data_IF_885598076704
#
_entry.id   IF_885598076704
#
_cell.length_a   1.000
_cell.length_b   1.000
_cell.length_c   1.000
_cell.angle_alpha   90.00
_cell.angle_beta   90.00
_cell.angle_gamma   90.00
#
_symmetry.space_group_name_H-M   'P 1'
#
loop_
_entity.id
_entity.type
_entity.pdbx_description
1 polymer ?
#
# COMPACT_ATOMS: atom_id res chain seq x y z
N UNK A 1 33.41 31.06 -59.73
CA UNK A 1 32.79 32.38 -59.91
C UNK A 1 31.77 32.10 -58.90
N UNK A 2 31.48 32.96 -58.25
CA UNK A 2 30.00 33.42 -57.30
C UNK A 2 28.52 32.37 -57.46
N UNK A 3 28.09 32.83 -56.45
CA UNK A 3 27.59 32.94 -55.50
C UNK A 3 26.10 32.46 -54.68
N UNK A 4 25.86 32.39 -53.45
CA UNK A 4 24.60 31.66 -52.89
C UNK A 4 23.23 31.82 -53.47
N UNK A 5 22.00 31.47 -52.55
CA UNK A 5 21.51 31.39 -50.89
C UNK A 5 20.24 30.39 -50.66
N UNK A 6 20.54 31.37 -49.09
CA UNK A 6 19.20 30.18 -48.47
C UNK A 6 17.92 30.15 -48.82
N UNK A 7 16.40 29.49 -48.45
CA UNK A 7 15.50 29.39 -48.53
C UNK A 7 14.60 28.15 -47.90
N UNK A 8 14.31 28.34 -46.13
CA UNK A 8 13.60 27.47 -45.26
C UNK A 8 12.44 27.00 -45.82
N UNK A 9 12.20 25.70 -44.87
CA UNK A 9 10.99 24.94 -45.11
C UNK A 9 10.05 24.91 -43.69
N UNK A 10 9.03 24.97 -43.81
CA UNK A 10 7.75 24.88 -42.93
C UNK A 10 6.62 24.31 -43.54
N UNK A 11 6.39 22.80 -42.84
CA UNK A 11 5.13 22.58 -43.40
C UNK A 11 3.74 23.05 -42.84
N UNK A 12 3.03 23.37 -44.11
CA UNK A 12 1.61 23.49 -43.68
C UNK A 12 0.74 22.72 -42.88
N UNK A 13 -0.58 22.71 -42.42
CA UNK A 13 -1.53 21.83 -42.09
C UNK A 13 -2.48 21.51 -43.30
N UNK A 14 -2.97 20.33 -43.49
CA UNK A 14 -3.80 20.26 -44.06
C UNK A 14 -5.16 19.63 -43.24
N UNK A 15 -6.56 20.42 -43.99
CA UNK A 15 -7.92 19.92 -43.36
C UNK A 15 -8.61 18.46 -43.32
N UNK A 16 -8.98 18.11 -42.48
CA UNK A 16 -9.76 16.89 -42.97
C UNK A 16 -11.33 17.17 -43.11
N UNK A 17 -11.78 15.79 -44.01
CA UNK A 17 -12.95 16.32 -45.11
C UNK A 17 -14.11 15.27 -43.91
N UNK A 18 -15.26 15.80 -43.96
CA UNK A 18 -16.56 15.48 -43.51
C UNK A 18 -16.91 14.11 -44.32
N UNK A 19 -17.99 13.45 -43.91
CA UNK A 19 -18.91 12.00 -44.28
C UNK A 19 -20.29 12.57 -43.42
N UNK A 20 -21.08 12.71 -44.32
CA UNK A 20 -22.66 12.30 -44.33
C UNK A 20 -22.76 11.28 -43.30
N UNK A 21 -24.80 11.70 -43.16
CA UNK A 21 -25.69 12.34 -43.73
C UNK A 21 -26.86 11.85 -42.98
N UNK A 22 -27.80 12.56 -42.04
CA UNK A 22 -29.18 11.48 -41.26
C UNK A 22 -30.26 11.54 -42.33
N UNK A 23 -30.10 10.07 -42.41
CA UNK A 23 -31.82 9.91 -42.67
C UNK A 23 -32.63 8.43 -41.44
N UNK A 24 -33.65 8.97 -40.27
CA UNK A 24 -34.76 8.20 -39.90
C UNK A 24 -34.79 7.00 -40.12
N UNK A 25 -34.68 5.95 -39.16
CA UNK A 25 -36.07 4.64 -38.62
C UNK A 25 -36.39 5.00 -37.27
N UNK A 26 -38.05 4.73 -37.50
CA UNK A 26 -38.42 4.94 -36.20
C UNK A 26 -38.49 3.73 -35.08
N UNK A 27 -38.96 4.15 -34.11
CA UNK A 27 -39.04 3.43 -32.62
C UNK A 27 -39.66 2.19 -32.87
N UNK A 28 -38.81 1.19 -32.66
CA UNK A 28 -39.30 0.11 -31.71
C UNK A 28 -38.93 -0.34 -30.58
N UNK A 29 -39.77 -0.51 -29.48
CA UNK A 29 -39.48 0.32 -27.72
C UNK A 29 -39.91 -1.19 -27.40
N UNK A 30 -39.12 -2.34 -27.02
CA UNK A 30 -39.31 -3.33 -26.14
C UNK A 30 -37.98 -4.23 -25.60
N UNK A 31 -37.65 -4.61 -24.41
CA UNK A 31 -36.85 -4.97 -24.09
C UNK A 31 -35.53 -4.13 -23.49
N UNK A 32 -35.71 -3.24 -22.74
CA UNK A 32 -34.76 -2.80 -21.55
C UNK A 32 -34.72 -3.81 -20.87
N UNK A 33 -33.56 -4.68 -20.56
CA UNK A 33 -33.30 -4.99 -19.49
C UNK A 33 -33.24 -5.18 -18.25
N UNK A 34 -33.80 -5.55 -16.74
CA UNK A 34 -34.85 -4.68 -16.17
C UNK A 34 -33.30 -4.65 -14.91
N UNK A 35 -33.10 -3.49 -14.28
CA UNK A 35 -32.41 -2.68 -14.11
C UNK A 35 -31.87 -3.98 -12.01
N UNK A 36 -32.92 -4.72 -12.16
CA UNK A 36 -32.64 -5.74 -10.78
C UNK A 36 -31.76 -7.12 -10.68
N UNK A 37 -30.70 -7.11 -10.91
CA UNK A 37 -29.61 -7.97 -10.33
C UNK A 37 -28.60 -7.78 -10.60
N UNK A 38 -28.18 -6.92 -9.34
CA UNK A 38 -26.47 -7.02 -8.72
C UNK A 38 -25.93 -8.41 -9.06
N UNK A 39 -25.01 -8.70 -10.05
CA UNK A 39 -24.69 -9.60 -9.99
C UNK A 39 -23.54 -9.95 -8.75
N UNK A 40 -23.85 -10.79 -7.88
CA UNK A 40 -23.23 -11.16 -6.53
C UNK A 40 -21.64 -11.98 -6.88
N UNK A 41 -20.57 -10.42 -7.04
CA UNK A 41 -19.19 -11.66 -7.20
C UNK A 41 -18.96 -11.69 -6.26
N UNK A 42 -18.76 -13.23 -6.12
CA UNK A 42 -18.70 -13.88 -5.03
C UNK A 42 -16.89 -13.73 -4.86
N UNK A 43 -16.40 -12.85 -3.59
CA UNK A 43 -14.82 -13.02 -3.50
C UNK A 43 -14.29 -14.18 -3.17
N UNK A 44 -13.31 -14.78 -3.82
CA UNK A 44 -12.64 -15.90 -3.21
C UNK A 44 -11.12 -16.16 -2.59
N UNK A 45 -11.29 -15.81 -1.40
CA UNK A 45 -9.95 -15.90 -0.60
C UNK A 45 -9.13 -16.69 -1.00
N UNK A 46 -8.22 -16.79 -1.60
CA UNK A 46 -7.20 -17.90 -2.46
C UNK A 46 -5.81 -17.63 -1.85
N UNK A 47 -5.18 -18.46 -1.10
CA UNK A 47 -3.98 -18.40 0.00
C UNK A 47 -2.90 -18.38 -1.35
N UNK A 48 -1.74 -17.73 -1.29
CA UNK A 48 -0.53 -17.63 -1.77
C UNK A 48 0.75 -18.27 -0.98
N UNK A 49 1.59 -18.48 -1.85
CA UNK A 49 3.17 -18.39 -1.13
C UNK A 49 3.32 -17.43 -0.82
N UNK A 50 4.47 -17.07 0.26
CA UNK A 50 4.90 -16.02 0.60
C UNK A 50 6.05 -15.51 -0.45
N UNK A 51 6.15 -14.29 -1.00
CA UNK A 51 7.29 -14.03 -1.72
C UNK A 51 8.74 -13.67 -1.02
N UNK A 52 8.93 -13.34 -0.16
CA UNK A 52 9.68 -12.93 0.71
C UNK A 52 10.32 -13.54 1.81
N UNK A 53 11.54 -13.69 2.52
CA UNK A 53 12.06 -14.67 3.57
C UNK A 53 12.99 -13.67 4.69
N UNK A 54 13.25 -13.72 6.04
CA UNK A 54 13.97 -12.95 6.62
C UNK A 54 15.13 -12.74 5.95
N UNK A 55 15.91 -13.34 4.86
CA UNK A 55 17.55 -13.09 4.53
C UNK A 55 17.15 -11.86 3.48
N UNK A 56 15.59 -11.76 2.95
CA UNK A 56 15.65 -10.66 2.06
C UNK A 56 15.41 -9.21 3.11
N UNK A 57 15.32 -9.17 3.96
CA UNK A 57 14.68 -8.05 5.11
C UNK A 57 16.59 -7.41 5.39
N UNK A 58 16.64 -5.96 5.18
CA UNK A 58 18.01 -5.41 5.93
C UNK A 58 17.42 -4.20 7.08
N UNK A 59 17.42 -5.10 8.15
CA UNK A 59 16.18 -3.94 9.29
C UNK A 59 17.84 -3.99 10.20
N UNK A 60 17.43 -2.95 10.95
CA UNK A 60 18.22 -2.70 12.48
C UNK A 60 17.99 -3.81 13.47
N UNK A 61 18.88 -3.57 14.80
CA UNK A 61 18.80 -5.25 15.33
C UNK A 61 17.59 -5.01 16.41
N UNK A 62 16.69 -4.38 16.50
CA UNK A 62 16.01 -4.01 17.48
C UNK A 62 14.43 -4.52 16.41
N UNK A 63 14.40 -3.93 15.05
CA UNK A 63 13.27 -4.48 14.55
C UNK A 63 13.43 -5.97 14.41
N UNK A 64 14.66 -6.55 13.86
CA UNK A 64 14.79 -7.94 13.29
C UNK A 64 14.68 -8.08 14.67
N UNK A 65 14.95 -8.42 15.42
CA UNK A 65 14.65 -9.08 16.82
C UNK A 65 13.14 -9.16 17.46
N UNK A 66 11.92 -7.89 17.05
CA UNK A 66 11.17 -7.58 17.32
C UNK A 66 10.14 -8.74 16.43
N UNK A 67 10.83 -9.12 14.76
CA UNK A 67 10.29 -10.10 13.91
C UNK A 67 10.56 -11.66 14.68
N UNK A 68 11.75 -12.02 15.04
CA UNK A 68 12.33 -12.73 15.91
C UNK A 68 11.29 -13.31 17.33
N UNK A 69 11.16 -12.45 18.00
CA UNK A 69 10.30 -12.77 19.13
C UNK A 69 8.85 -13.17 18.37
N UNK A 70 8.13 -12.20 17.54
CA UNK A 70 6.69 -13.02 16.84
C UNK A 70 6.83 -14.26 16.73
N UNK A 71 7.82 -14.74 15.76
CA UNK A 71 7.82 -16.02 15.08
C UNK A 71 8.24 -17.09 16.34
N UNK A 72 9.38 -16.61 17.36
CA UNK A 72 9.35 -17.76 18.37
C UNK A 72 8.15 -18.34 19.25
N UNK A 73 7.51 -16.68 19.26
CA UNK A 73 6.35 -16.81 19.99
C UNK A 73 4.96 -17.86 19.61
N UNK A 74 4.76 -17.94 18.39
CA UNK A 74 4.46 -18.93 17.23
C UNK A 74 4.83 -20.32 17.69
N UNK A 75 5.84 -20.53 17.22
CA UNK A 75 6.57 -21.89 16.87
C UNK A 75 6.95 -22.31 18.57
N UNK A 76 7.46 -21.82 19.27
CA UNK A 76 7.61 -22.30 20.92
C UNK A 76 5.98 -22.25 21.90
N UNK A 77 4.89 -22.18 20.82
CA UNK A 77 3.48 -21.98 22.09
C UNK A 77 3.54 -22.91 22.71
N UNK A 78 3.24 -24.36 22.86
CA UNK A 78 3.03 -25.29 23.16
C UNK A 78 3.84 -25.29 24.08
N UNK A 79 5.32 -25.10 24.12
CA UNK A 79 6.71 -25.37 24.75
C UNK A 79 6.27 -24.47 26.28
N UNK A 80 5.57 -22.71 25.87
CA UNK A 80 5.48 -22.01 26.66
C UNK A 80 4.57 -22.26 27.27
N UNK A 81 2.86 -21.87 26.75
CA UNK A 81 1.81 -22.50 28.05
C UNK A 81 1.47 -23.88 27.98
N UNK A 82 1.32 -24.86 27.44
CA UNK A 82 1.18 -26.47 28.10
C UNK A 82 2.59 -27.05 28.93
N UNK A 83 3.85 -27.21 28.61
CA UNK A 83 5.01 -27.37 29.13
C UNK A 83 5.61 -26.43 29.93
N UNK A 84 5.59 -25.39 29.98
CA UNK A 84 6.38 -24.44 31.42
C UNK A 84 4.98 -23.98 32.05
N UNK A 85 3.74 -23.99 31.61
CA UNK A 85 2.16 -23.70 32.21
C UNK A 85 1.55 -22.28 32.41
N UNK A 86 2.44 -21.65 31.73
CA UNK A 86 1.71 -20.09 31.61
C UNK A 86 0.30 -20.14 31.80
N UNK A 87 -0.26 -20.92 31.19
CA UNK A 87 -2.09 -20.96 31.18
C UNK A 87 -2.49 -21.06 31.97
N UNK A 88 -1.50 -21.38 32.99
CA UNK A 88 -2.71 -21.08 34.93
C UNK A 88 -2.52 -19.56 35.25
N UNK A 89 -1.56 -19.00 34.75
CA UNK A 89 -1.91 -17.73 34.70
C UNK A 89 -2.04 -16.67 33.82
N UNK A 90 -1.79 -17.15 32.98
CA UNK A 90 -2.47 -15.85 31.55
C UNK A 90 -3.11 -16.76 30.63
N UNK A 91 -4.35 -16.34 30.08
CA UNK A 91 -5.41 -16.88 29.18
C UNK A 91 -4.48 -17.16 28.07
N UNK A 92 -4.82 -18.77 27.70
CA UNK A 92 -3.81 -19.11 26.15
C UNK A 92 -4.42 -18.37 24.57
N UNK A 93 -3.57 -17.59 24.56
CA UNK A 93 -4.03 -16.36 23.41
C UNK A 93 -3.35 -17.31 22.09
N UNK A 94 -4.90 -18.31 21.63
CA UNK A 94 -4.26 -19.42 20.49
C UNK A 94 -3.72 -18.32 19.05
N UNK A 95 -4.72 -17.02 18.97
CA UNK A 95 -4.36 -16.59 17.99
C UNK A 95 -3.77 -15.05 17.94
N UNK A 96 -2.72 -14.97 17.23
CA UNK A 96 -1.63 -13.99 16.81
C UNK A 96 -2.00 -12.97 16.03
N UNK A 97 -1.79 -11.85 16.67
CA UNK A 97 -1.96 -10.60 15.95
C UNK A 97 -0.67 -9.47 16.16
N UNK A 98 -0.65 -9.58 14.84
CA UNK A 98 0.71 -8.26 14.75
C UNK A 98 0.54 -7.06 13.52
N UNK A 99 0.94 -6.30 14.83
CA UNK A 99 0.94 -5.12 13.44
C UNK A 99 2.09 -4.09 13.31
N UNK A 100 2.32 -4.13 12.10
CA UNK A 100 4.15 -3.75 11.29
C UNK A 100 3.69 -2.52 11.00
N UNK A 101 3.80 -0.99 11.59
CA UNK A 101 3.93 0.03 11.44
C UNK A 101 5.23 0.99 11.29
N UNK A 102 4.79 2.34 10.20
CA UNK A 102 6.31 3.14 10.39
C UNK A 102 5.82 3.92 8.84
N UNK A 103 6.93 4.64 8.48
CA UNK A 103 6.99 5.25 6.98
C UNK A 103 7.05 4.01 6.34
N UNK A 104 6.26 4.80 5.00
CA UNK A 104 6.21 4.16 3.97
C UNK A 104 7.87 3.94 3.14
N UNK A 105 7.57 2.33 2.36
CA UNK A 105 9.04 1.96 1.65
C UNK A 105 9.80 1.49 2.82
N UNK A 106 9.34 1.52 3.87
CA UNK A 106 10.84 0.40 5.12
C UNK A 106 10.41 -0.95 5.30
N UNK A 107 9.69 -0.85 3.94
CA UNK A 107 9.82 -2.92 4.09
C UNK A 107 8.30 -3.86 5.05
N UNK A 108 7.34 -3.00 5.23
CA UNK A 108 6.40 -3.62 6.24
C UNK A 108 6.05 -5.04 5.43
N UNK A 109 5.57 -4.68 4.56
CA UNK A 109 4.70 -5.78 3.64
C UNK A 109 5.91 -7.02 3.19
N UNK A 110 6.84 -6.49 3.06
CA UNK A 110 8.37 -7.44 3.29
C UNK A 110 8.30 -8.24 4.74
N UNK A 111 8.95 -8.08 5.10
CA UNK A 111 8.53 -8.30 6.55
C UNK A 111 6.86 -8.97 7.12
N UNK A 112 6.21 -9.04 6.39
CA UNK A 112 5.13 -9.56 6.47
C UNK A 112 4.98 -11.41 5.81
N UNK A 113 5.44 -11.23 4.42
CA UNK A 113 5.76 -12.38 3.93
C UNK A 113 7.03 -13.06 4.67
N UNK A 114 7.50 -12.43 5.22
CA UNK A 114 9.14 -12.60 5.90
C UNK A 114 8.39 -13.33 7.07
N UNK A 115 7.61 -13.02 7.70
CA UNK A 115 7.22 -13.96 8.99
C UNK A 115 6.63 -15.11 8.59
N UNK A 116 5.18 -15.03 7.41
CA UNK A 116 4.93 -16.06 7.06
C UNK A 116 5.60 -17.09 6.39
N UNK A 117 6.89 -16.72 5.57
CA UNK A 117 7.12 -17.99 5.17
C UNK A 117 8.27 -18.72 6.38
N UNK A 118 8.56 -18.04 7.55
CA UNK A 118 9.29 -18.51 8.81
C UNK A 118 8.32 -19.61 9.73
N UNK A 119 6.73 -19.11 9.49
CA UNK A 119 5.87 -19.49 9.95
C UNK A 119 5.03 -21.30 9.06
N UNK A 120 5.97 -21.47 8.08
CA UNK A 120 5.91 -22.36 6.75
C UNK A 120 4.06 -22.32 6.49
N UNK A 121 3.87 -21.81 6.37
CA UNK A 121 2.20 -21.19 6.07
C UNK A 121 2.24 -20.03 5.06
N UNK A 122 1.14 -20.10 4.49
CA UNK A 122 0.54 -19.63 3.31
C UNK A 122 -0.27 -18.16 3.52
N UNK A 123 -0.18 -17.25 2.97
CA UNK A 123 -1.03 -16.16 3.12
C UNK A 123 -2.14 -15.65 2.26
N UNK A 124 -3.06 -14.75 2.90
CA UNK A 124 -3.76 -14.44 2.18
C UNK A 124 -3.91 -12.71 2.33
N UNK A 125 -4.05 -12.30 1.25
CA UNK A 125 -3.26 -10.90 1.11
C UNK A 125 -5.07 -10.22 1.48
N UNK A 126 -4.97 -8.91 1.69
CA UNK A 126 -6.28 -8.68 1.88
C UNK A 126 -5.96 -6.98 1.94
N UNK A 127 -6.44 -6.10 0.49
CA UNK A 127 -6.41 -4.92 0.47
C UNK A 127 -7.68 -4.46 0.64
N UNK A 128 -7.34 -3.58 2.30
CA UNK A 128 -8.92 -2.94 2.14
C UNK A 128 -9.90 -2.39 1.36
N UNK A 129 -9.01 -1.32 0.37
CA UNK A 129 -10.05 -1.01 -1.01
C UNK A 129 -10.59 -1.85 -1.87
N UNK A 130 -9.96 -2.98 -1.68
CA UNK A 130 -10.65 -3.95 -2.50
C UNK A 130 -11.86 -4.80 -1.70
N UNK A 131 -12.13 -4.98 -0.49
CA UNK A 131 -13.37 -5.10 0.31
C UNK A 131 -14.14 -3.92 0.15
N UNK A 132 -13.75 -2.62 0.31
CA UNK A 132 -14.82 -1.55 0.45
C UNK A 132 -15.38 -0.98 -1.26
N UNK A 133 -14.71 -1.17 -2.51
CA UNK A 133 -15.43 -0.81 -3.82
C UNK A 133 -16.26 -1.71 -4.32
N UNK A 134 -16.81 -2.78 -3.88
CA UNK A 134 -17.48 -3.51 -4.66
C UNK A 134 -18.92 -3.34 -4.16
N UNK A 135 -19.16 -3.31 -2.97
CA UNK A 135 -20.45 -3.09 -2.15
C UNK A 135 -20.77 -2.09 -0.99
N UNK A 136 -21.42 -1.53 -0.61
CA UNK A 136 -22.02 -0.79 -0.32
C UNK A 136 -22.79 -1.94 0.84
N UNK A 137 -22.20 -2.23 2.31
CA UNK A 137 -23.26 -3.04 3.15
C UNK A 137 -22.59 -4.33 3.55
N UNK A 138 -21.79 -4.81 2.48
CA UNK A 138 -21.47 -6.34 2.33
C UNK A 138 -19.96 -6.46 2.45
N UNK A 139 -19.29 -5.60 3.08
CA UNK A 139 -17.98 -5.51 3.66
C UNK A 139 -17.41 -6.34 4.83
N UNK A 140 -18.65 -6.45 5.46
CA UNK A 140 -18.94 -7.03 6.98
C UNK A 140 -18.75 -8.31 6.71
N UNK A 141 -19.47 -8.86 5.72
CA UNK A 141 -19.42 -10.12 5.31
C UNK A 141 -18.60 -10.80 4.79
N UNK A 142 -18.03 -9.86 4.06
CA UNK A 142 -16.64 -10.44 3.20
C UNK A 142 -15.36 -10.54 4.31
N UNK A 143 -15.57 -9.90 5.35
CA UNK A 143 -14.75 -9.92 6.37
C UNK A 143 -14.64 -11.51 7.03
N UNK A 144 -16.05 -11.71 7.60
CA UNK A 144 -16.48 -12.69 7.97
C UNK A 144 -16.06 -13.98 6.76
N UNK A 145 -15.97 -13.99 5.42
CA UNK A 145 -15.55 -15.02 5.07
C UNK A 145 -14.37 -15.21 4.88
N UNK A 146 -13.62 -14.30 4.67
CA UNK A 146 -12.22 -13.77 4.51
C UNK A 146 -11.76 -15.03 5.72
N UNK A 147 -12.15 -14.51 7.37
CA UNK A 147 -11.49 -15.08 8.33
C UNK A 147 -12.15 -16.75 8.25
N UNK A 148 -13.37 -17.29 8.15
CA UNK A 148 -13.70 -18.27 7.44
C UNK A 148 -12.85 -19.55 6.78
N UNK A 149 -12.32 -18.61 5.73
CA UNK A 149 -11.81 -19.48 4.51
C UNK A 149 -10.40 -19.14 4.79
N UNK A 150 -9.72 -18.43 5.65
CA UNK A 150 -7.96 -18.80 6.44
C UNK A 150 -8.21 -19.59 7.06
N UNK A 151 -9.45 -19.93 7.78
CA UNK A 151 -9.13 -21.01 8.73
C UNK A 151 -9.20 -21.79 8.49
N UNK A 152 -10.09 -22.22 7.37
CA UNK A 152 -10.45 -24.04 6.30
C UNK A 152 -8.95 -24.06 5.50
N UNK A 153 -8.30 -23.41 5.25
CA UNK A 153 -6.98 -23.31 4.39
C UNK A 153 -5.52 -23.35 5.92
N UNK A 154 -6.00 -23.20 6.42
CA UNK A 154 -4.63 -22.60 7.69
C UNK A 154 -3.68 -21.49 7.22
N UNK A 155 -4.14 -20.30 6.69
CA UNK A 155 -3.63 -18.99 6.64
C UNK A 155 -3.58 -18.16 6.94
N UNK A 156 -2.11 -17.21 7.35
CA UNK A 156 -2.00 -16.38 7.57
C UNK A 156 -3.01 -14.93 6.95
N UNK A 157 -3.55 -14.11 7.57
CA UNK A 157 -4.49 -12.84 7.24
C UNK A 157 -3.59 -12.03 6.91
N UNK A 158 -3.35 -11.44 6.04
CA UNK A 158 -2.40 -10.28 5.81
C UNK A 158 -3.00 -9.01 5.06
N UNK A 159 -3.75 -8.10 6.07
CA UNK A 159 -3.97 -6.81 5.95
C UNK A 159 -2.97 -5.47 5.44
N UNK A 160 -2.65 -5.46 4.08
CA UNK A 160 -2.08 -4.47 3.78
C UNK A 160 -2.76 -2.65 4.31
N UNK A 161 -1.87 -2.07 3.67
CA UNK A 161 -2.29 -0.35 4.02
C UNK A 161 -3.69 -0.48 4.89
N UNK A 162 -3.57 -1.54 6.04
CA UNK A 162 -4.75 -0.92 7.22
C UNK A 162 -4.98 0.05 7.63
N UNK A 163 -5.00 1.23 7.41
CA UNK A 163 -4.75 2.62 8.01
C UNK A 163 -5.96 2.66 8.17
N UNK A 164 -6.99 2.68 7.12
CA UNK A 164 -8.51 2.34 7.01
C UNK A 164 -9.51 2.15 7.72
N UNK A 165 -9.09 0.80 8.32
CA UNK A 165 -9.36 -0.11 9.38
C UNK A 165 -9.35 0.33 10.42
N UNK A 166 -8.01 0.10 10.76
CA UNK A 166 -7.36 0.59 12.10
C UNK A 166 -7.05 2.12 12.39
N UNK A 167 -7.35 2.92 12.04
CA UNK A 167 -7.85 4.48 12.18
C UNK A 167 -8.75 4.65 13.04
N UNK A 168 -8.77 5.98 13.83
CA UNK A 168 -10.11 5.96 14.95
C UNK A 168 -11.40 6.40 14.31
N UNK A 169 -12.61 6.28 14.79
CA UNK A 169 -13.84 6.45 14.63
C UNK A 169 -14.40 7.64 14.12
N UNK A 170 -15.07 7.31 13.03
CA UNK A 170 -15.43 8.62 12.57
C UNK A 170 -16.80 9.40 13.53
N UNK A 171 -16.44 10.32 14.55
CA UNK A 171 -17.45 10.62 15.80
C UNK A 171 -18.38 11.65 15.01
N UNK A 172 -18.10 12.35 13.80
CA UNK A 172 -19.27 13.10 13.08
C UNK A 172 -19.51 12.39 11.83
N UNK A 173 -20.29 11.66 12.02
CA UNK A 173 -21.19 10.39 11.39
C UNK A 173 -21.85 11.63 10.60
N UNK A 174 -21.74 11.71 9.11
CA UNK A 174 -22.56 12.76 8.25
C UNK A 174 -22.48 11.82 6.86
N UNK A 175 -22.43 11.03 6.82
CA UNK A 175 -22.96 9.88 5.55
C UNK A 175 -23.03 8.55 5.79
N UNK A 176 -23.89 7.79 4.81
CA UNK A 176 -23.94 6.54 5.27
C UNK A 176 -22.59 5.43 5.11
N UNK A 177 -21.57 6.30 4.47
CA UNK A 177 -20.16 5.51 4.43
C UNK A 177 -19.81 5.48 5.80
N UNK A 178 -19.85 6.70 6.60
CA UNK A 178 -19.04 6.67 7.82
C UNK A 178 -19.63 5.84 9.16
N UNK A 179 -21.01 5.24 8.77
CA UNK A 179 -21.81 4.23 9.81
C UNK A 179 -21.12 3.05 9.08
N UNK A 180 -21.06 2.30 7.89
CA UNK A 180 -20.89 1.16 7.42
C UNK A 180 -19.22 1.26 7.56
N UNK A 181 -18.18 2.28 7.89
CA UNK A 181 -16.83 1.93 8.11
C UNK A 181 -16.68 1.18 9.79
N UNK A 182 -17.68 1.99 10.39
CA UNK A 182 -17.63 2.24 11.92
C UNK A 182 -18.36 0.45 12.16
N UNK A 183 -19.39 -0.12 11.51
CA UNK A 183 -19.99 -1.36 11.62
C UNK A 183 -19.00 -2.27 11.59
N UNK A 184 -18.21 -1.96 10.35
CA UNK A 184 -17.31 -3.24 9.49
C UNK A 184 -15.83 -3.29 10.57
N UNK A 185 -15.71 -1.93 11.20
CA UNK A 185 -14.50 -2.06 12.13
C UNK A 185 -15.15 -3.02 13.54
N UNK A 186 -16.39 -2.82 13.96
CA UNK A 186 -17.14 -3.58 15.29
C UNK A 186 -16.83 -4.99 15.03
N UNK A 187 -17.02 -5.10 13.51
CA UNK A 187 -17.20 -7.04 13.26
C UNK A 187 -15.84 -7.22 13.44
N UNK A 188 -14.51 -6.39 12.56
CA UNK A 188 -13.46 -6.82 12.49
C UNK A 188 -12.94 -7.11 14.13
N UNK A 189 -13.25 -6.12 15.25
CA UNK A 189 -12.88 -6.23 16.50
C UNK A 189 -13.61 -7.41 17.13
N UNK A 190 -14.56 -8.25 16.87
CA UNK A 190 -15.36 -9.86 17.35
C UNK A 190 -14.57 -10.63 16.55
N UNK A 191 -14.16 -10.41 15.49
CA UNK A 191 -13.36 -11.65 14.73
C UNK A 191 -11.98 -11.56 15.16
N UNK A 192 -11.49 -10.56 15.30
CA UNK A 192 -9.81 -10.31 15.96
C UNK A 192 -9.99 -11.32 17.35
N UNK A 193 -11.34 -11.26 18.38
CA UNK A 193 -11.56 -11.58 19.34
C UNK A 193 -11.37 -13.40 19.28
N UNK A 194 -12.29 -13.85 18.16
CA UNK A 194 -12.81 -14.92 18.00
C UNK A 194 -11.65 -16.03 17.15
N UNK A 195 -10.85 -15.44 16.01
CA UNK A 195 -9.95 -15.95 15.39
C UNK A 195 -8.63 -16.59 16.68
N UNK A 196 -8.66 -18.17 16.01
CA UNK A 196 -7.31 -18.53 16.27
C UNK A 196 -5.94 -18.54 15.41
N UNK A 197 -6.03 -18.23 14.48
CA UNK A 197 -5.03 -18.33 13.71
C UNK A 197 -4.38 -16.76 13.48
N UNK A 198 -3.32 -16.46 12.50
CA UNK A 198 -2.26 -15.66 12.35
C UNK A 198 -2.97 -14.39 11.57
N UNK A 199 -2.15 -13.20 11.93
CA UNK A 199 -3.28 -11.98 11.15
C UNK A 199 -1.90 -10.93 11.71
N UNK A 200 -1.88 -10.69 10.31
CA UNK A 200 -0.48 -9.27 10.32
C UNK A 200 -1.05 -8.40 9.60
N UNK A 201 -1.17 -7.26 9.99
CA UNK A 201 -1.40 -5.48 9.92
C UNK A 201 -0.38 -5.09 8.94
N UNK A 202 -0.35 -4.10 8.12
CA UNK A 202 0.59 -3.60 7.77
C UNK A 202 -0.03 -1.77 7.69
N UNK A 203 0.47 -0.81 8.28
CA UNK A 203 0.07 0.40 8.48
C UNK A 203 1.02 1.34 8.13
N UNK A 204 0.87 2.51 7.66
CA UNK A 204 1.33 3.77 7.59
C UNK A 204 1.68 5.09 8.64
N UNK A 205 0.41 4.76 9.13
CA UNK A 205 -0.16 6.23 10.37
C UNK A 205 -0.01 5.51 11.79
N UNK A 206 0.90 6.12 12.71
CA UNK A 206 1.31 6.25 14.14
C UNK A 206 0.00 7.03 14.80
N UNK A 207 -0.23 7.94 14.55
CA UNK A 207 -1.32 8.80 15.27
C UNK A 207 -3.07 8.38 15.52
N UNK A 208 -3.52 7.90 14.90
CA UNK A 208 -4.65 7.58 14.69
C UNK A 208 -5.25 6.29 15.02
N UNK A 209 -4.54 5.62 15.37
CA UNK A 209 -4.91 3.75 15.59
C UNK A 209 -5.79 4.27 16.77
N UNK A 210 -7.23 3.09 16.45
CA UNK A 210 -8.20 3.06 17.56
C UNK A 210 -7.38 1.93 18.96
N UNK A 211 -7.39 2.92 20.21
CA UNK A 211 -7.17 2.09 21.42
C UNK A 211 -7.89 0.59 21.11
N UNK A 212 -9.46 0.00 20.93
CA UNK A 212 -9.62 -1.08 20.60
C UNK A 212 -8.76 -2.28 20.13
N UNK A 213 -8.39 -1.82 18.96
CA UNK A 213 -6.99 -2.79 18.19
C UNK A 213 -5.99 -2.73 19.23
N UNK A 214 -5.38 -1.97 19.82
CA UNK A 214 -3.93 -2.12 20.15
C UNK A 214 -4.27 -2.81 21.35
N UNK A 215 -5.12 -3.11 22.51
CA UNK A 215 -5.24 -4.14 23.24
C UNK A 215 -5.36 -5.50 22.52
N UNK A 216 -5.97 -5.50 21.67
CA UNK A 216 -6.24 -7.38 20.85
C UNK A 216 -4.61 -7.51 19.97
N UNK A 217 -4.35 -6.39 19.14
CA UNK A 217 -2.82 -7.03 18.93
C UNK A 217 -1.89 -6.88 19.81
N UNK A 218 -1.09 -8.41 19.68
CA UNK A 218 -0.17 -8.66 20.80
C UNK A 218 1.00 -8.01 20.69
N UNK A 219 1.77 -7.76 19.38
CA UNK A 219 2.89 -7.37 18.62
C UNK A 219 2.79 -6.41 17.92
N UNK A 220 3.50 -4.75 18.26
CA UNK A 220 3.38 -3.39 17.36
C UNK A 220 4.62 -3.41 17.32
N UNK A 221 5.22 -3.96 16.28
CA UNK A 221 6.44 -3.96 15.37
C UNK A 221 6.56 -2.48 14.62
N UNK A 222 7.09 -1.48 15.12
CA UNK A 222 7.96 0.05 14.47
C UNK A 222 9.29 -0.01 12.98
N UNK A 223 8.86 0.28 12.49
CA UNK A 223 9.55 0.17 11.28
C UNK A 223 10.18 1.91 11.32
N UNK A 224 11.20 1.83 11.36
CA UNK A 224 11.96 3.29 11.00
C UNK A 224 12.66 3.35 9.64
N UNK A 225 12.85 4.34 9.46
CA UNK A 225 14.17 4.83 8.20
C UNK A 225 15.24 4.03 8.77
N UNK A 226 16.30 3.66 7.13
CA UNK A 226 17.54 3.07 7.66
C UNK A 226 18.38 4.63 8.21
N UNK A 227 19.05 3.91 9.07
CA UNK A 227 20.71 4.69 9.41
C UNK A 227 21.05 4.81 8.22
N UNK A 228 22.45 5.67 8.35
CA UNK A 228 23.61 5.55 7.53
C UNK A 228 24.17 4.09 6.98
N UNK A 229 24.27 3.30 8.15
CA UNK A 229 25.08 1.63 7.91
C UNK A 229 24.03 1.01 7.03
N UNK A 230 22.90 1.09 7.34
CA UNK A 230 21.41 0.21 6.83
C UNK A 230 21.20 0.73 5.45
N UNK A 231 21.64 2.17 4.90
CA UNK A 231 21.32 2.28 3.95
C UNK A 231 22.20 2.22 3.19
N UNK A 232 23.57 2.14 3.78
CA UNK A 232 24.75 1.28 2.86
C UNK A 232 24.65 -0.38 2.38
N UNK A 233 24.14 -0.59 3.03
CA UNK A 233 24.25 -2.17 3.03
C UNK A 233 22.57 -2.21 1.83
N UNK A 234 21.59 -1.27 1.94
CA UNK A 234 20.57 -1.36 1.03
C UNK A 234 20.73 -0.83 -0.50
N UNK A 235 21.83 0.11 -0.31
CA UNK A 235 22.41 0.53 -1.98
C UNK A 235 23.20 -0.90 -2.41
N UNK A 236 24.04 -1.47 -1.48
CA UNK A 236 24.83 -2.36 -2.32
C UNK A 236 23.88 -3.83 -2.52
N UNK A 237 22.56 -3.92 -1.66
CA UNK A 237 21.81 -5.14 -2.03
C UNK A 237 20.89 -4.71 -3.31
N UNK A 238 20.36 -3.50 -3.46
CA UNK A 238 20.04 -3.08 -4.38
C UNK A 238 19.59 -2.97 -5.88
N UNK A 239 21.90 -2.65 -5.99
CA UNK A 239 22.56 -2.60 -7.27
C UNK A 239 23.46 -4.13 -7.32
N UNK A 240 22.79 -4.95 -9.13
CA UNK A 240 23.46 -6.08 -8.48
C UNK A 240 24.58 -6.06 -9.18
N UNK A 241 25.24 -7.07 -9.42
CA UNK A 241 26.85 -7.52 -9.42
C UNK A 241 26.85 -7.73 -10.63
N UNK A 242 25.72 -7.68 -11.49
CA UNK A 242 26.08 -7.37 -13.05
C UNK A 242 26.01 -6.02 -13.67
N UNK A 243 24.93 -5.14 -13.10
CA UNK A 243 25.25 -3.79 -13.50
C UNK A 243 26.38 -3.13 -13.69
N UNK A 244 26.54 -2.45 -14.78
CA UNK A 244 27.72 -1.96 -15.01
C UNK A 244 27.62 -0.78 -14.47
N UNK A 245 27.81 -0.87 -12.67
CA UNK A 245 27.99 0.73 -12.48
C UNK A 245 29.29 1.47 -11.92
N UNK A 246 29.65 2.58 -11.59
CA UNK A 246 30.69 3.00 -10.81
C UNK A 246 30.24 3.98 -9.84
N UNK A 247 30.19 3.10 -8.61
CA UNK A 247 29.38 4.01 -7.71
C UNK A 247 29.77 3.91 -6.07
N UNK A 248 29.76 4.89 -5.28
CA UNK A 248 30.43 4.98 -4.07
C UNK A 248 29.36 4.65 -3.48
N UNK A 249 28.62 3.71 -2.43
CA UNK A 249 27.52 3.39 -1.62
C UNK A 249 28.04 4.37 -0.77
N UNK A 250 28.83 3.87 0.18
CA UNK A 250 28.65 5.04 1.56
C UNK A 250 28.92 6.42 1.39
N UNK A 251 29.34 6.86 0.27
CA UNK A 251 29.22 8.40 -0.05
C UNK A 251 27.36 8.70 -0.20
N UNK A 252 26.84 7.71 -0.95
CA UNK A 252 25.33 8.06 -1.37
C UNK A 252 24.94 7.47 -0.14
N UNK A 253 25.16 6.91 0.85
CA UNK A 253 24.67 6.71 2.18
C UNK A 253 24.51 7.88 3.20
N UNK A 254 25.62 8.48 3.38
CA UNK A 254 25.97 9.63 4.14
C UNK A 254 25.41 10.66 3.36
N UNK A 255 25.18 10.98 2.18
CA UNK A 255 24.79 12.39 1.56
C UNK A 255 23.93 12.70 1.97
N UNK A 256 22.66 11.46 1.30
CA UNK A 256 21.25 11.17 1.47
C UNK A 256 20.40 10.48 2.36
N UNK A 257 20.56 11.24 3.72
CA UNK A 257 19.81 10.62 4.52
C UNK A 257 18.05 10.75 4.68
N UNK A 258 17.47 10.02 5.39
CA UNK A 258 16.24 10.31 5.44
C UNK A 258 15.25 9.82 4.55
N UNK A 259 15.96 8.92 3.61
CA UNK A 259 15.15 7.90 2.22
C UNK A 259 14.91 6.63 2.95
N UNK A 260 13.70 5.95 2.75
CA UNK A 260 13.65 5.02 2.72
C UNK A 260 13.91 3.62 1.65
N UNK A 261 14.23 2.30 2.36
CA UNK A 261 14.70 1.07 1.05
C UNK A 261 14.04 1.68 -0.49
N UNK A 262 12.65 1.74 -0.46
CA UNK A 262 12.01 2.00 -1.63
C UNK A 262 12.68 3.07 -2.07
N UNK A 263 13.34 4.38 -1.62
CA UNK A 263 13.53 4.75 -2.66
C UNK A 263 14.85 4.73 -2.94
N UNK A 264 15.50 4.06 -2.47
CA UNK A 264 16.91 3.83 -3.09
C UNK A 264 16.57 2.73 -4.26
N UNK A 265 15.66 1.75 -4.22
CA UNK A 265 15.26 0.79 -4.97
C UNK A 265 14.76 1.64 -6.39
N UNK A 266 13.79 2.85 -6.27
CA UNK A 266 13.46 3.53 -6.77
C UNK A 266 14.69 4.14 -7.52
N UNK A 267 15.83 5.05 -6.78
CA UNK A 267 16.94 5.38 -7.54
C UNK A 267 17.50 4.49 -8.21
N UNK A 268 17.99 3.00 -8.08
CA UNK A 268 18.77 2.30 -8.30
C UNK A 268 18.03 2.11 -9.74
N UNK A 269 16.29 1.97 -9.88
CA UNK A 269 16.00 1.62 -11.23
C UNK A 269 15.60 2.55 -12.14
N UNK A 270 15.82 3.88 -11.52
CA UNK A 270 15.73 5.16 -12.34
C UNK A 270 16.99 5.10 -12.78
N UNK A 271 18.09 5.01 -12.55
CA UNK A 271 19.91 5.58 -12.51
C UNK A 271 19.47 4.26 -13.85
N UNK A 272 19.40 3.23 -13.99
CA UNK A 272 19.24 2.20 -15.09
C UNK A 272 18.81 2.25 -16.18
N UNK A 273 17.80 3.10 -15.58
CA UNK A 273 16.67 3.08 -16.94
C UNK A 273 17.13 4.61 -17.82
N UNK A 274 17.54 5.50 -16.97
CA UNK A 274 18.13 7.13 -17.62
C UNK A 274 19.08 6.27 -18.83
N UNK A 275 20.42 5.67 -17.62
CA UNK A 275 21.72 5.09 -18.41
C UNK A 275 21.25 4.36 -19.66
N UNK A 276 20.34 3.20 -19.74
CA UNK A 276 20.18 2.76 -20.76
C UNK A 276 19.80 3.08 -22.35
N UNK A 277 18.63 3.98 -21.78
CA UNK A 277 17.90 5.18 -22.82
C UNK A 277 19.28 5.82 -23.22
N UNK A 278 19.76 6.47 -22.86
CA UNK A 278 21.31 7.14 -23.07
C UNK A 278 22.25 6.11 -24.14
N UNK A 279 21.99 4.80 -24.21
CA UNK A 279 23.09 3.93 -24.50
C UNK A 279 24.46 3.91 -23.48
N UNK A 280 24.63 4.24 -22.39
CA UNK A 280 25.63 4.37 -21.74
C UNK A 280 26.21 3.04 -21.01
N UNK A 281 27.39 2.87 -21.54
CA UNK A 281 28.05 2.09 -20.84
C UNK A 281 28.82 1.58 -19.56
N UNK A 282 28.15 2.73 -18.54
CA UNK A 282 28.72 2.42 -17.57
C UNK A 282 27.76 3.68 -16.70
N UNK A 283 27.11 3.69 -15.66
CA UNK A 283 26.18 4.28 -15.28
C UNK A 283 26.98 5.00 -13.70
N UNK A 284 27.09 5.71 -14.12
CA UNK A 284 28.03 6.47 -13.34
C UNK A 284 27.04 7.47 -11.98
N UNK A 285 28.36 7.73 -10.60
CA UNK A 285 27.50 7.81 -9.57
C UNK A 285 26.70 9.04 -9.94
N UNK A 286 26.77 10.15 -10.74
CA UNK A 286 26.07 11.28 -10.84
C UNK A 286 24.42 10.63 -11.54
N UNK A 287 24.25 9.61 -12.03
CA UNK A 287 23.11 9.17 -12.54
C UNK A 287 22.15 8.97 -11.25
N UNK A 288 22.80 8.20 -9.91
CA UNK A 288 22.48 7.21 -8.83
C UNK A 288 22.06 9.06 -7.94
N UNK A 289 23.14 10.19 -7.95
CA UNK A 289 22.57 11.17 -7.29
C UNK A 289 21.63 12.16 -7.92
N UNK A 290 21.49 12.08 -9.21
CA UNK A 290 20.00 12.86 -9.99
C UNK A 290 18.59 12.53 -9.14
N UNK A 291 18.78 10.48 -9.46
CA UNK A 291 17.97 10.12 -9.41
C UNK A 291 17.14 10.05 -7.94
N UNK A 292 18.10 9.95 -7.05
CA UNK A 292 18.17 10.45 -5.45
C UNK A 292 16.86 11.52 -5.45
N UNK A 293 17.58 12.40 -5.90
CA UNK A 293 17.52 13.86 -6.07
C UNK A 293 15.97 14.05 -6.47
N UNK A 294 15.75 13.70 -7.82
CA UNK A 294 14.40 13.62 -8.32
C UNK A 294 12.93 12.93 -7.30
N UNK A 295 13.71 11.79 -6.68
CA UNK A 295 12.71 11.00 -5.73
C UNK A 295 12.50 12.01 -4.60
N UNK A 296 13.63 12.42 -4.01
CA UNK A 296 13.06 13.39 -2.92
C UNK A 296 12.44 15.12 -2.97
N UNK A 297 12.72 15.22 -4.10
CA UNK A 297 11.63 16.69 -4.91
C UNK A 297 10.39 16.12 -4.69
N UNK A 298 10.51 15.44 -5.77
CA UNK A 298 8.95 14.74 -5.87
C UNK A 298 8.38 14.49 -4.51
N UNK A 299 8.80 14.41 -3.30
CA UNK A 299 8.56 14.00 -2.28
C UNK A 299 8.26 15.18 -1.43
N UNK A 300 9.14 16.15 -1.75
CA UNK A 300 8.47 17.01 -0.87
C UNK A 300 7.58 18.12 -1.65
N UNK A 301 7.58 18.06 -2.86
CA UNK A 301 6.14 18.70 -3.89
C UNK A 301 4.60 18.05 -3.08
N UNK A 302 4.96 16.71 -2.44
CA UNK A 302 3.70 16.03 -2.13
C UNK A 302 3.44 16.11 -0.73
N UNK A 303 4.51 16.46 -0.36
CA UNK A 303 4.23 17.22 1.52
C UNK A 303 4.20 18.38 1.47
N UNK A 304 4.58 19.41 1.07
CA UNK A 304 5.28 20.66 1.01
C UNK A 304 3.50 21.32 0.63
N UNK A 305 2.69 21.05 -0.14
CA UNK A 305 1.16 21.20 -1.04
C UNK A 305 0.65 21.42 0.42
N UNK A 306 0.45 22.57 1.09
CA UNK A 306 -1.14 23.48 2.17
C UNK A 306 -1.65 22.98 0.86
N UNK A 307 -2.95 22.42 0.74
CA UNK A 307 -4.31 21.99 0.40
C UNK A 307 -4.74 23.54 1.25
N UNK A 308 -4.87 24.48 0.59
CA UNK A 308 -5.37 25.97 0.87
C UNK A 308 -6.99 25.58 0.25
N UNK A 309 -7.76 24.55 1.16
CA UNK A 309 -8.89 24.37 1.00
C UNK A 309 -9.48 25.61 0.93
N UNK A 310 -9.12 26.92 0.06
CA UNK A 310 -10.45 27.63 0.06
C UNK A 310 -11.79 27.03 0.13
N UNK A 311 -12.63 27.01 1.53
CA UNK A 311 -13.53 26.83 1.64
C UNK A 311 -14.62 28.32 1.22
N UNK A 312 -14.93 28.30 -0.32
CA UNK A 312 -15.57 29.71 -0.33
C UNK A 312 -17.13 29.08 -0.05
N UNK A 313 -17.22 29.79 0.99
CA UNK A 313 -18.56 29.71 1.95
C UNK A 313 -19.52 30.38 0.61
N UNK A 314 -19.92 29.52 -0.36
CA UNK A 314 -21.13 30.23 -0.96
C UNK A 314 -22.75 30.79 -0.47
N UNK A 315 -22.55 32.30 -0.18
CA UNK A 315 -23.50 32.47 0.49
C UNK A 315 -25.01 32.25 0.03
N UNK A 316 -26.06 32.52 0.93
CA UNK A 316 -27.47 31.42 0.36
C UNK A 316 -28.42 32.81 -0.79
N UNK A 317 -27.84 33.89 -1.35
CA UNK A 317 -28.06 34.29 -2.66
C UNK A 317 -27.63 34.14 -3.98
N UNK A 318 -26.45 33.82 -3.42
CA UNK A 318 -25.41 32.64 -4.69
C UNK A 318 -26.11 31.57 -5.41
N UNK A 319 -26.34 30.63 -4.29
CA UNK A 319 -27.37 29.45 -4.37
C UNK A 319 -28.66 29.65 -4.72
N UNK A 320 -29.61 30.72 -4.55
CA UNK A 320 -30.34 30.97 -5.53
C UNK A 320 -30.25 31.55 -6.92
N UNK A 321 -29.25 32.39 -7.01
CA UNK A 321 -29.23 32.80 -8.37
C UNK A 321 -28.97 31.22 -9.74
N UNK A 322 -27.93 30.83 -8.67
CA UNK A 322 -27.67 29.61 -9.57
C UNK A 322 -28.93 28.37 -10.16
N UNK A 323 -30.16 28.52 -8.82
CA UNK A 323 -31.31 27.91 -9.29
C UNK A 323 -32.07 28.46 -10.82
N UNK A 324 -31.81 30.02 -10.45
CA UNK A 324 -32.75 30.87 -11.16
C UNK A 324 -32.39 30.82 -12.79
N UNK A 325 -31.19 30.47 -13.06
CA UNK A 325 -30.12 30.51 -14.25
C UNK A 325 -30.12 29.23 -14.88
N UNK A 326 -30.96 28.43 -15.05
CA UNK A 326 -30.77 26.98 -15.15
C UNK A 326 -30.04 27.05 -16.46
N UNK A 327 -28.83 26.16 -16.39
CA UNK A 327 -28.25 24.92 -17.29
C UNK A 327 -27.55 23.78 -16.81
#
# INVERSE_FOLDING_TARGET
MRKGSEGCHSPKCMPLKPICDQSKAKADNSLLPNPSQSKQVNIQWVPIHPRYTLKDLILDSTTSNQLLDVISYHQNHDLIFHKWGLEERFASQDGLAVNLYGPPGTGKTMAAHAIVDALDAMVICVDYAEIESKYVGETSKNLSRLFQAAEEQNAVIFFDEADALLSKRVTNMTSATDVSVNQTRSVLLNLLNQYRGVILFATNFIQNFDAAFLRRIKYHIQFHLPDETLREQLWRAYIPSKMPCQVDCSYLARKYSGISGSDIANAVFSAAVGAARNQEKYILQQRFEDAIQHCLDAKKANFGGDITVSKRIISDEELKHKFESGV
#
